data_IF_829057064863
#
_entry.id   IF_829057064863
#
_cell.length_a   1.000
_cell.length_b   1.000
_cell.length_c   1.000
_cell.angle_alpha   90.00
_cell.angle_beta   90.00
_cell.angle_gamma   90.00
#
_symmetry.space_group_name_H-M   'P 1'
#
loop_
_entity.id
_entity.type
_entity.pdbx_description
1 polymer ?
#
# COMPACT_ATOMS: atom_id res chain seq x y z
N UNK A 1 -3.26 12.81 8.44
CA UNK A 1 -3.83 11.01 8.12
C UNK A 1 -4.77 10.80 9.11
N UNK A 2 -6.08 10.63 8.39
CA UNK A 2 -6.84 9.91 9.60
C UNK A 2 -6.66 8.21 9.35
N UNK A 3 -5.73 7.95 9.84
CA UNK A 3 -5.48 6.13 9.75
C UNK A 3 -6.43 5.30 10.45
N UNK A 4 -7.39 4.82 10.02
CA UNK A 4 -8.08 3.75 10.97
C UNK A 4 -7.28 2.93 11.34
N UNK A 5 -8.14 2.71 12.95
CA UNK A 5 -6.84 1.65 14.14
C UNK A 5 -6.96 0.21 13.68
N UNK A 6 -7.18 -0.80 12.39
CA UNK A 6 -6.86 -2.01 11.96
C UNK A 6 -6.30 -2.03 10.70
N UNK A 7 -5.36 -0.41 10.28
CA UNK A 7 -5.04 -0.61 9.73
C UNK A 7 -3.51 -0.60 9.60
N UNK A 8 -2.95 -2.09 9.40
CA UNK A 8 -1.46 -2.57 9.60
C UNK A 8 -0.61 -2.23 8.74
N UNK A 9 -0.73 -1.62 7.42
CA UNK A 9 0.43 -0.45 6.66
C UNK A 9 -0.01 0.86 6.69
N UNK A 10 0.65 1.37 6.82
CA UNK A 10 0.69 2.91 7.14
C UNK A 10 1.34 3.32 5.88
N UNK A 11 1.09 4.62 5.33
CA UNK A 11 1.53 5.39 3.98
C UNK A 11 3.43 5.10 3.73
N UNK A 12 4.03 5.33 5.09
CA UNK A 12 5.25 5.11 5.34
C UNK A 12 5.48 4.27 4.84
N UNK A 13 4.86 3.04 5.66
CA UNK A 13 5.08 1.49 5.47
C UNK A 13 5.11 0.94 3.93
N UNK A 14 4.35 2.10 3.52
CA UNK A 14 3.61 1.34 1.69
C UNK A 14 5.20 1.90 0.77
N UNK A 15 5.68 3.15 0.91
CA UNK A 15 7.06 3.45 0.31
C UNK A 15 7.87 2.83 0.92
N UNK A 16 8.18 2.71 2.04
CA UNK A 16 9.61 1.62 2.64
C UNK A 16 9.54 0.34 1.85
N UNK A 17 8.26 -0.44 1.38
CA UNK A 17 7.95 -1.57 0.63
C UNK A 17 8.48 -1.60 -0.61
N UNK A 18 7.96 0.18 -1.43
CA UNK A 18 8.50 0.15 -2.80
C UNK A 18 9.87 0.52 -2.70
N UNK A 19 10.73 1.22 -2.00
CA UNK A 19 12.24 1.38 -1.41
C UNK A 19 12.71 0.24 -1.39
N UNK A 20 12.41 -0.55 -0.64
CA UNK A 20 13.17 -1.99 -0.09
C UNK A 20 12.77 -2.89 -1.74
N UNK A 21 11.75 -3.00 -1.99
CA UNK A 21 11.76 -3.87 -3.26
C UNK A 21 12.51 -2.90 -4.73
N UNK A 22 12.60 -1.98 -4.48
CA UNK A 22 12.76 -1.06 -5.92
C UNK A 22 14.46 -1.30 -6.10
N UNK A 23 15.29 -0.61 -4.71
CA UNK A 23 16.68 -0.26 -4.86
C UNK A 23 17.37 -1.24 -3.88
N UNK A 24 16.54 -2.30 -3.01
CA UNK A 24 17.62 -3.33 -2.37
C UNK A 24 17.28 -4.57 -2.72
N UNK A 25 16.11 -4.73 -4.00
CA UNK A 25 15.67 -6.11 -4.51
C UNK A 25 15.02 -7.24 -3.60
N UNK A 26 14.90 -6.35 -2.52
CA UNK A 26 14.21 -7.69 -1.11
C UNK A 26 13.10 -8.37 -1.69
N UNK A 27 13.29 -9.54 -1.79
CA UNK A 27 11.95 -10.72 -2.22
C UNK A 27 10.78 -9.98 -1.27
N UNK A 28 9.79 -10.61 -2.03
CA UNK A 28 8.57 -10.10 -2.21
C UNK A 28 7.34 -11.18 -0.41
N UNK A 29 8.62 -12.17 -0.07
CA UNK A 29 8.65 -13.29 1.12
C UNK A 29 8.92 -12.24 2.13
N UNK A 30 10.38 -12.25 1.55
CA UNK A 30 11.00 -11.35 3.34
C UNK A 30 10.32 -10.28 3.78
N UNK A 31 9.69 -9.77 2.35
CA UNK A 31 9.22 -7.95 2.97
C UNK A 31 7.40 -8.56 3.88
N UNK A 32 7.17 -9.95 3.36
CA UNK A 32 5.91 -10.50 4.29
C UNK A 32 6.23 -10.56 5.60
N UNK A 33 7.27 -11.25 6.22
CA UNK A 33 7.65 -11.58 7.33
C UNK A 33 8.11 -10.01 7.90
N UNK A 34 8.85 -9.41 7.56
CA UNK A 34 9.07 -7.78 8.04
C UNK A 34 8.06 -6.99 8.11
N UNK A 35 7.21 -7.22 7.42
CA UNK A 35 5.92 -6.29 8.08
C UNK A 35 4.82 -6.75 8.09
N UNK A 36 4.90 -8.07 8.49
CA UNK A 36 4.17 -9.31 9.09
C UNK A 36 2.54 -9.30 8.67
N UNK A 37 2.81 -8.98 7.07
CA UNK A 37 1.87 -9.42 6.27
C UNK A 37 1.09 -10.24 5.56
N UNK A 38 0.44 -10.73 4.43
CA UNK A 38 0.51 -11.56 3.60
C UNK A 38 1.61 -11.39 2.35
N UNK A 39 1.65 -12.39 2.00
CA UNK A 39 2.34 -12.26 0.19
C UNK A 39 1.18 -11.29 -0.72
N UNK A 40 0.44 -11.52 -0.44
CA UNK A 40 -0.93 -11.17 -1.61
C UNK A 40 -0.72 -9.32 -1.26
N UNK A 41 -0.80 -9.10 0.37
CA UNK A 41 -0.93 -7.75 1.11
C UNK A 41 0.17 -6.65 0.09
N UNK A 42 1.41 -7.22 -0.03
CA UNK A 42 2.75 -6.77 -0.71
C UNK A 42 2.44 -6.57 -1.88
N UNK A 43 1.88 -7.94 -2.89
CA UNK A 43 1.64 -7.51 -4.27
C UNK A 43 1.11 -6.45 -4.56
N UNK A 44 -0.29 -6.36 -3.55
CA UNK A 44 -1.11 -5.08 -3.70
C UNK A 44 -0.81 -3.95 -3.33
N UNK A 45 0.55 -3.72 -2.36
CA UNK A 45 1.03 -2.48 -2.20
C UNK A 45 1.72 -2.31 -3.45
N UNK A 46 2.56 -3.17 -3.89
CA UNK A 46 3.45 -2.94 -4.92
C UNK A 46 2.66 -2.45 -6.22
N UNK A 47 1.55 -3.26 -6.82
CA UNK A 47 0.64 -2.75 -7.86
C UNK A 47 0.05 -1.08 -7.27
N UNK A 48 0.16 -0.54 -5.87
CA UNK A 48 -0.35 0.78 -6.08
C UNK A 48 0.69 1.72 -6.14
N UNK A 49 1.84 1.28 -5.60
CA UNK A 49 3.04 1.80 -5.56
C UNK A 49 3.93 1.86 -6.79
N UNK A 50 3.58 1.43 -8.15
CA UNK A 50 3.92 1.70 -9.18
C UNK A 50 3.13 2.90 -9.69
N UNK A 51 1.95 2.79 -9.42
CA UNK A 51 0.69 4.09 -9.72
C UNK A 51 1.14 5.60 -8.76
N UNK A 52 2.42 5.68 -8.14
CA UNK A 52 2.70 6.37 -7.00
C UNK A 52 1.39 6.46 -5.99
N UNK A 53 0.57 5.49 -5.80
CA UNK A 53 -0.50 5.77 -4.82
C UNK A 53 0.23 4.97 -3.60
N UNK A 54 0.45 5.95 -2.66
CA UNK A 54 1.16 5.34 -1.44
C UNK A 54 -0.11 5.70 -0.20
N UNK A 55 -0.82 6.87 -0.51
CA UNK A 55 -2.12 7.20 0.59
C UNK A 55 -3.50 6.30 0.24
N UNK A 56 -3.98 6.16 1.86
CA UNK A 56 -5.36 5.29 1.69
C UNK A 56 -5.71 6.31 0.80
N UNK A 57 -6.53 5.54 -0.38
CA UNK A 57 -7.94 6.20 -1.39
C UNK A 57 -9.06 6.55 -0.77
N UNK A 58 -9.75 7.48 -0.35
CA UNK A 58 -10.88 7.63 -0.09
C UNK A 58 -11.96 7.52 -0.74
N UNK A 59 -12.56 6.23 0.28
CA UNK A 59 -14.04 5.46 -0.36
C UNK A 59 -15.22 6.59 -0.48
N UNK A 60 -14.77 7.32 -0.85
CA UNK A 60 -16.24 8.69 -0.92
C UNK A 60 -15.93 8.42 -2.34
N UNK A 61 -16.73 7.10 -3.26
CA UNK A 61 -17.50 7.22 -4.22
C UNK A 61 -16.89 8.03 -5.37
N UNK A 62 -16.56 7.66 -6.22
CA UNK A 62 -16.21 8.62 -7.78
C UNK A 62 -17.77 8.06 -8.51
N UNK A 63 -18.76 7.17 -7.63
CA UNK A 63 -19.91 6.83 -8.13
C UNK A 63 -20.77 7.79 -7.73
N UNK A 64 -20.75 8.43 -7.58
CA UNK A 64 -21.52 9.99 -6.78
C UNK A 64 -21.41 11.29 -7.63
N UNK A 65 -20.47 11.37 -8.35
CA UNK A 65 -20.12 12.70 -9.32
C UNK A 65 -20.70 12.61 -10.41
N UNK A 66 -21.18 11.79 -10.85
CA UNK A 66 -21.94 11.74 -12.40
C UNK A 66 -23.63 11.80 -11.92
N UNK A 67 -23.89 12.44 -10.93
CA UNK A 67 -24.98 12.90 -10.43
C UNK A 67 -25.34 14.19 -10.64
N UNK A 68 -24.87 14.97 -11.88
CA UNK A 68 -25.24 16.40 -12.38
C UNK A 68 -26.13 16.87 -12.83
#
# INVERSE_FOLDING_TARGET
MNIHKKTRLTPYHRQEIWRLYYKEKITVTDLAKRFMVSRPTIYNVLKKARLKLFVPLSSKNERYKTIS
#
